data_IF_175445091679
#
_entry.id   IF_175445091679
#
_cell.length_a   1.000
_cell.length_b   1.000
_cell.length_c   1.000
_cell.angle_alpha   90.00
_cell.angle_beta   90.00
_cell.angle_gamma   90.00
#
_symmetry.space_group_name_H-M   'P 1'
#
loop_
_entity.id
_entity.type
_entity.pdbx_description
1 polymer ?
#
# COMPACT_ATOMS: atom_id res chain seq x y z
N UNK A 1 -25.08 -0.41 -23.95
CA UNK A 1 -23.58 -1.82 -23.10
C UNK A 1 -24.74 -1.65 -21.77
N UNK A 2 -25.32 -2.50 -21.72
CA UNK A 2 -26.31 -3.23 -20.56
C UNK A 2 -24.69 -3.28 -18.89
N UNK A 3 -24.31 -2.73 -18.67
CA UNK A 3 -23.62 -3.34 -17.52
C UNK A 3 -24.48 -4.46 -16.47
N UNK A 4 -24.60 -5.22 -16.43
CA UNK A 4 -25.49 -6.36 -15.44
C UNK A 4 -24.69 -6.12 -14.63
N UNK A 5 -25.42 -5.98 -13.65
CA UNK A 5 -25.65 -5.84 -12.36
C UNK A 5 -25.87 -7.23 -11.99
N UNK A 6 -24.63 -7.85 -11.67
CA UNK A 6 -24.38 -9.39 -11.05
C UNK A 6 -24.30 -9.23 -9.50
N UNK A 7 -25.97 -9.74 -8.71
CA UNK A 7 -26.14 -9.56 -7.42
C UNK A 7 -25.10 -10.01 -7.04
N UNK A 8 -23.51 -9.56 -6.45
CA UNK A 8 -22.92 -10.38 -5.71
C UNK A 8 -23.44 -10.58 -4.48
N UNK A 9 -23.52 -11.99 -4.00
CA UNK A 9 -23.91 -12.65 -3.04
C UNK A 9 -23.48 -11.94 -1.79
N UNK A 10 -24.00 -11.48 -0.16
CA UNK A 10 -23.42 -10.88 0.80
C UNK A 10 -22.13 -11.32 1.04
N UNK A 11 -21.31 -12.31 0.83
CA UNK A 11 -19.98 -12.46 0.68
C UNK A 11 -19.38 -11.93 -0.11
N UNK A 12 -19.54 -12.20 -1.89
CA UNK A 12 -19.11 -10.92 -2.40
C UNK A 12 -18.98 -9.62 -1.83
N UNK A 13 -20.25 -9.09 -1.38
CA UNK A 13 -19.76 -7.41 -0.85
C UNK A 13 -19.06 -7.51 0.03
N UNK A 14 -19.37 -8.28 1.24
CA UNK A 14 -18.07 -8.41 2.01
C UNK A 14 -16.79 -8.66 2.14
N UNK A 15 -16.46 -9.46 1.05
CA UNK A 15 -15.43 -9.39 0.27
C UNK A 15 -14.49 -8.02 -0.46
N UNK A 16 -15.39 -7.63 -0.98
CA UNK A 16 -15.28 -6.24 -1.32
C UNK A 16 -15.16 -4.99 -0.09
N UNK A 17 -15.84 -5.07 0.51
CA UNK A 17 -16.02 -4.13 1.62
C UNK A 17 -14.24 -4.40 2.68
N UNK A 18 -13.77 -5.33 2.59
CA UNK A 18 -12.84 -5.81 3.03
C UNK A 18 -11.77 -5.52 2.57
N UNK A 19 -11.59 -6.07 1.17
CA UNK A 19 -10.53 -5.03 -0.09
C UNK A 19 -10.47 -3.49 0.24
N UNK A 20 -11.85 -2.86 0.07
CA UNK A 20 -12.01 -1.20 0.30
C UNK A 20 -11.21 -0.86 1.61
N UNK A 21 -11.28 -1.28 2.75
CA UNK A 21 -10.99 -0.81 3.92
C UNK A 21 -9.78 -0.96 4.20
N UNK A 22 -9.09 -2.43 4.01
CA UNK A 22 -7.65 -2.73 4.33
C UNK A 22 -6.67 -1.80 2.99
N UNK A 23 -7.10 -1.45 1.34
CA UNK A 23 -6.54 -0.75 0.85
C UNK A 23 -6.59 1.05 1.17
N UNK A 24 -7.83 1.22 1.70
CA UNK A 24 -7.93 2.66 2.54
C UNK A 24 -7.01 2.76 3.76
N UNK A 25 -7.29 1.34 4.24
CA UNK A 25 -6.01 1.94 5.41
C UNK A 25 -4.55 2.26 5.06
N UNK A 26 -3.76 0.98 3.75
CA UNK A 26 -2.57 1.13 3.69
C UNK A 26 -2.51 2.53 2.62
N UNK A 27 -3.09 2.94 2.24
CA UNK A 27 -2.90 4.25 1.42
C UNK A 27 -3.01 5.43 2.74
N UNK A 28 -3.69 5.63 3.38
CA UNK A 28 -3.23 6.21 5.05
C UNK A 28 -2.47 6.08 5.45
N UNK A 29 -1.62 4.79 5.51
CA UNK A 29 -0.73 4.36 6.59
C UNK A 29 0.96 5.06 5.44
N UNK A 30 0.80 4.30 4.03
CA UNK A 30 1.63 5.36 3.08
C UNK A 30 2.18 6.54 2.94
N UNK A 31 0.78 7.20 2.88
CA UNK A 31 0.95 8.47 2.42
C UNK A 31 1.37 9.53 3.77
N UNK A 32 0.92 9.07 4.98
CA UNK A 32 1.51 9.72 6.37
C UNK A 32 2.94 9.25 6.77
N UNK A 33 3.45 8.24 6.31
CA UNK A 33 5.10 7.81 6.52
C UNK A 33 5.67 9.07 5.43
N UNK A 34 5.02 9.18 3.89
CA UNK A 34 5.70 10.04 3.24
C UNK A 34 5.79 11.72 3.44
N UNK A 35 4.68 11.82 3.94
CA UNK A 35 4.58 13.10 4.43
C UNK A 35 5.77 13.59 5.61
N UNK A 36 5.64 12.74 6.74
CA UNK A 36 6.70 12.30 7.71
C UNK A 36 8.17 12.51 7.55
N UNK A 37 8.38 11.62 6.24
CA UNK A 37 9.87 11.45 5.70
C UNK A 37 10.37 12.91 4.93
N UNK A 38 8.88 13.26 4.06
CA UNK A 38 9.43 14.92 3.68
C UNK A 38 9.57 15.65 4.62
N UNK A 39 8.59 15.84 5.42
CA UNK A 39 9.32 16.60 6.25
C UNK A 39 10.64 16.72 7.27
N UNK A 40 10.89 15.81 7.46
CA UNK A 40 11.97 15.24 8.06
C UNK A 40 13.49 15.79 7.05
N UNK A 41 12.97 15.45 6.02
CA UNK A 41 14.23 16.04 4.84
C UNK A 41 14.06 17.62 4.75
N UNK A 42 12.87 18.01 4.85
CA UNK A 42 12.83 19.70 4.79
C UNK A 42 13.57 20.41 6.07
N UNK A 43 13.68 19.59 7.25
CA UNK A 43 14.22 20.20 8.51
C UNK A 43 15.87 20.05 8.32
N UNK A 44 16.14 18.83 7.37
CA UNK A 44 17.50 18.71 7.30
C UNK A 44 18.09 19.95 6.49
N UNK A 45 17.51 20.13 5.43
CA UNK A 45 17.63 20.68 4.50
C UNK A 45 17.89 22.32 5.17
N UNK A 46 17.24 22.74 6.21
CA UNK A 46 16.62 24.12 6.70
C UNK A 46 18.18 23.78 7.84
N UNK A 47 18.44 23.02 8.31
CA UNK A 47 19.75 22.84 9.34
C UNK A 47 21.05 23.32 8.37
N UNK A 48 21.25 22.28 7.06
CA UNK A 48 22.21 22.38 6.44
C UNK A 48 22.55 24.00 5.51
N UNK A 49 21.57 24.41 4.99
CA UNK A 49 21.65 26.37 5.14
C UNK A 49 21.77 26.77 6.37
N UNK A 50 21.77 26.83 7.55
CA UNK A 50 21.55 27.27 8.78
C UNK A 50 23.36 27.07 9.24
N UNK A 51 23.31 26.25 8.81
CA UNK A 51 25.16 25.83 9.36
C UNK A 51 26.40 25.68 8.17
N UNK A 52 26.30 25.71 6.51
CA UNK A 52 27.04 25.86 5.39
C UNK A 52 26.76 27.14 5.03
N UNK A 53 25.49 27.75 5.18
CA UNK A 53 25.52 28.66 4.09
C UNK A 53 24.86 28.15 2.57
N UNK A 54 24.65 29.35 1.91
CA UNK A 54 24.09 28.88 0.34
C UNK A 54 24.91 28.34 -0.64
N UNK A 55 26.43 28.55 -0.55
CA UNK A 55 27.34 28.53 -1.50
C UNK A 55 27.32 27.06 -2.16
N UNK A 56 26.56 25.84 -0.82
CA UNK A 56 26.80 24.44 -1.58
C UNK A 56 24.67 24.04 -2.13
N UNK A 57 24.36 25.16 -2.75
CA UNK A 57 22.68 25.10 -2.72
C UNK A 57 22.68 23.91 -3.68
N UNK A 58 23.13 23.72 -4.85
CA UNK A 58 23.54 22.87 -5.94
C UNK A 58 23.92 21.72 -5.26
N UNK A 59 24.79 21.15 -4.58
CA UNK A 59 25.02 20.10 -4.00
C UNK A 59 23.66 19.38 -3.02
N UNK A 60 23.34 20.09 -2.53
CA UNK A 60 22.06 20.26 -1.40
C UNK A 60 20.67 19.80 -2.16
N UNK A 61 20.37 20.59 -3.27
CA UNK A 61 19.19 20.07 -4.15
C UNK A 61 19.79 18.81 -4.61
N UNK A 62 20.31 18.00 -5.11
CA UNK A 62 20.89 17.55 -5.49
C UNK A 62 20.80 15.88 -4.38
N UNK A 63 21.31 15.95 -3.16
CA UNK A 63 21.05 15.20 -2.27
C UNK A 63 19.43 15.03 -1.61
N UNK A 64 18.57 15.62 -1.60
CA UNK A 64 17.54 16.45 -1.04
C UNK A 64 16.38 15.42 -2.87
N UNK A 65 16.60 15.75 -3.92
CA UNK A 65 16.27 14.91 -4.81
C UNK A 65 16.50 13.34 -4.84
N UNK A 66 17.54 13.18 -4.47
CA UNK A 66 17.90 11.84 -4.52
C UNK A 66 17.16 11.15 -3.13
N UNK A 67 17.24 11.66 -1.86
CA UNK A 67 16.97 11.56 -0.90
C UNK A 67 15.55 11.47 -0.71
N UNK A 68 14.31 12.32 -1.15
CA UNK A 68 12.89 12.57 -1.97
C UNK A 68 12.82 10.99 -2.69
N UNK A 69 13.50 11.21 -3.50
CA UNK A 69 13.08 9.80 -5.01
C UNK A 69 13.42 8.40 -4.49
N UNK A 70 14.27 8.26 -2.97
CA UNK A 70 14.81 7.05 -2.47
C UNK A 70 13.15 7.02 -1.28
N UNK A 71 12.47 8.07 -1.07
CA UNK A 71 11.11 7.62 -0.08
C UNK A 71 10.29 7.17 -0.81
N UNK A 72 9.95 7.57 -2.20
CA UNK A 72 8.99 7.15 -2.81
C UNK A 72 9.01 5.69 -3.27
N UNK A 73 10.44 5.61 -3.90
CA UNK A 73 10.92 3.65 -4.23
C UNK A 73 10.45 3.40 -3.00
N UNK A 74 10.64 3.49 -1.55
CA UNK A 74 10.79 2.57 -1.01
C UNK A 74 8.93 2.40 -0.52
N UNK A 75 8.79 3.59 -0.80
CA UNK A 75 6.78 3.47 -0.21
C UNK A 75 6.09 2.83 -1.68
N UNK A 76 6.75 2.95 -2.76
CA UNK A 76 6.04 1.94 -3.79
C UNK A 76 6.24 0.27 -3.65
N UNK A 77 7.68 -0.33 -3.35
CA UNK A 77 7.99 -1.65 -2.75
C UNK A 77 7.26 -1.88 -1.33
N UNK A 78 6.93 -0.86 -0.80
CA UNK A 78 6.02 -1.50 0.61
C UNK A 78 4.60 -1.28 0.11
N UNK A 79 3.64 -0.40 -0.71
CA UNK A 79 2.42 -1.17 -1.48
C UNK A 79 2.23 -1.98 -1.76
N UNK A 80 3.18 -3.05 -2.21
CA UNK A 80 3.66 -3.96 -3.79
C UNK A 80 3.38 -5.36 -2.64
N UNK A 81 4.45 -4.97 -1.57
CA UNK A 81 4.29 -6.22 -0.88
C UNK A 81 3.11 -6.60 0.28
N UNK A 82 2.54 -5.33 0.19
CA UNK A 82 0.64 -5.33 1.23
C UNK A 82 0.00 -5.69 -0.35
N UNK A 83 0.16 -5.37 -1.47
CA UNK A 83 -0.79 -5.70 -2.41
C UNK A 83 -0.67 -7.79 -2.29
N UNK A 84 0.19 -7.93 -2.42
CA UNK A 84 0.50 -8.99 -2.64
C UNK A 84 0.37 -10.35 -1.27
N UNK A 85 0.74 -9.52 -0.46
CA UNK A 85 -0.05 -9.90 1.05
C UNK A 85 -1.29 -10.23 1.31
N UNK A 86 -2.37 -9.25 0.64
CA UNK A 86 -3.64 -9.29 0.22
C UNK A 86 -4.06 -10.25 -0.61
N UNK A 87 -3.30 -10.21 -1.42
CA UNK A 87 -4.06 -11.51 -2.72
C UNK A 87 -3.81 -12.67 -1.97
N UNK A 88 -2.61 -13.15 -1.62
CA UNK A 88 -2.44 -14.47 -0.90
C UNK A 88 -3.48 -14.71 -0.35
N UNK A 89 -3.99 -13.53 1.06
CA UNK A 89 -5.10 -13.99 1.80
C UNK A 89 -6.69 -14.66 0.51
N UNK A 90 -6.77 -13.81 -0.50
CA UNK A 90 -7.88 -13.30 -1.11
C UNK A 90 -7.64 -14.85 -1.90
N UNK A 91 -6.80 -15.61 -2.28
CA UNK A 91 -6.46 -16.80 -2.80
C UNK A 91 -6.75 -18.12 -1.80
N UNK A 92 -6.09 -17.82 -0.59
CA UNK A 92 -6.15 -18.94 0.60
C UNK A 92 -7.78 -19.51 0.57
N UNK A 93 -8.71 -18.11 0.61
CA UNK A 93 -10.09 -17.99 0.86
C UNK A 93 -10.55 -18.71 -0.06
N UNK A 94 -10.45 -18.80 -1.25
CA UNK A 94 -11.08 -19.78 -2.11
C UNK A 94 -10.73 -20.87 -2.73
N UNK A 95 -9.35 -21.27 -2.03
CA UNK A 95 -9.27 -22.78 -1.74
C UNK A 95 -9.94 -23.68 -0.81
N UNK A 96 -9.90 -22.67 0.35
CA UNK A 96 -10.90 -23.41 1.46
C UNK A 96 -12.46 -23.51 1.26
N UNK A 97 -12.72 -22.66 -0.20
CA UNK A 97 -13.91 -22.98 -0.78
C UNK A 97 -13.75 -24.16 -1.62
N UNK A 98 -12.64 -24.43 -2.61
CA UNK A 98 -12.83 -25.78 -3.39
C UNK A 98 -12.57 -26.94 -2.60
N UNK A 99 -12.10 -26.98 -0.83
CA UNK A 99 -12.05 -28.29 -0.33
C UNK A 99 -13.83 -28.12 0.32
N UNK A 100 -14.65 -27.78 0.09
CA UNK A 100 -15.17 -27.16 1.00
C UNK A 100 -16.96 -28.70 0.02
N UNK A 101 -16.46 -29.25 -0.51
CA UNK A 101 -17.73 -30.42 -0.92
C UNK A 101 -16.73 -31.79 -1.18
N UNK A 102 -16.57 -32.29 0.18
CA UNK A 102 -16.90 -34.00 -0.17
C UNK A 102 -17.46 -33.93 1.52
N UNK A 103 -18.15 -33.06 2.10
CA UNK A 103 -19.21 -33.76 3.49
C UNK A 103 -20.40 -34.50 3.29
N UNK A 104 -20.26 -34.90 1.66
CA UNK A 104 -21.25 -36.28 1.47
C UNK A 104 -21.34 -37.50 1.15
N UNK A 105 -19.94 -37.76 1.04
CA UNK A 105 -19.00 -38.81 1.26
C UNK A 105 -18.67 -39.54 2.03
N UNK A 106 -19.34 -39.07 3.54
CA UNK A 106 -19.12 -39.66 4.56
C UNK A 106 -20.48 -40.22 5.46
N UNK A 107 -21.62 -39.74 4.84
CA UNK A 107 -22.57 -40.95 4.77
C UNK A 107 -23.37 -42.28 4.26
N UNK A 108 -23.10 -43.27 4.74
CA UNK A 108 -23.36 -44.26 4.37
C UNK A 108 -23.62 -45.13 3.01
#
# INVERSE_FOLDING_TARGET
MNIEHSNTTGLGQAKEKYFEKNINRLMKEVVSKIEMKMALEELKIERNIRLEGLENTDEVIKHVQKDLTKILEDAIEEIQLKMSEIEIYFNSLEEIKGISIRKEDFNK
#
